data_IF_133418885627
#
_entry.id   IF_133418885627
#
_cell.length_a   1.000
_cell.length_b   1.000
_cell.length_c   1.000
_cell.angle_alpha   90.00
_cell.angle_beta   90.00
_cell.angle_gamma   90.00
#
_symmetry.space_group_name_H-M   'P 1'
#
loop_
_entity.id
_entity.type
_entity.pdbx_description
1 polymer ?
#
# COMPACT_ATOMS: atom_id res chain seq x y z
N UNK A 1 5.29 -7.15 8.74
CA UNK A 1 6.29 -8.34 9.32
C UNK A 1 7.87 -8.01 8.92
N UNK A 2 9.16 -7.93 9.32
CA UNK A 2 9.92 -7.70 9.29
C UNK A 2 10.25 -8.75 8.36
N UNK A 3 10.95 -8.28 7.04
CA UNK A 3 12.00 -9.32 6.03
C UNK A 3 13.25 -8.74 5.71
N UNK A 4 13.99 -9.22 5.56
CA UNK A 4 15.15 -8.83 5.33
C UNK A 4 15.63 -9.72 3.71
N UNK A 5 16.40 -8.29 3.10
CA UNK A 5 16.71 -8.91 1.69
C UNK A 5 17.90 -8.68 1.07
N UNK A 6 18.59 -9.09 0.91
CA UNK A 6 19.82 -9.47 0.27
C UNK A 6 20.32 -9.44 -0.75
N UNK A 7 20.93 -8.15 -1.68
CA UNK A 7 20.95 -7.81 -2.93
C UNK A 7 22.71 -7.58 -3.94
N UNK A 8 23.36 -8.45 -4.60
CA UNK A 8 24.46 -8.23 -4.72
C UNK A 8 25.00 -7.10 -5.94
N UNK A 9 23.78 -5.61 -5.30
CA UNK A 9 24.61 -4.58 -5.76
C UNK A 9 24.44 -3.12 -4.70
N UNK A 10 24.85 -2.05 -5.37
CA UNK A 10 24.58 -0.86 -4.62
C UNK A 10 23.47 0.01 -4.71
N UNK A 11 22.58 -0.66 -3.60
CA UNK A 11 21.07 0.15 -3.40
C UNK A 11 21.33 0.66 -2.29
N UNK A 12 21.39 2.12 -2.38
CA UNK A 12 20.96 3.19 -1.44
C UNK A 12 19.51 3.04 -1.12
N UNK A 13 19.11 2.76 -0.48
CA UNK A 13 17.56 3.51 0.00
C UNK A 13 16.83 4.00 1.61
N UNK A 14 16.83 4.76 1.14
CA UNK A 14 16.21 5.61 2.37
C UNK A 14 15.34 5.41 3.48
N UNK A 15 15.69 5.35 4.84
CA UNK A 15 14.63 5.01 6.12
C UNK A 15 13.69 5.37 5.95
N UNK A 16 12.11 4.45 6.04
CA UNK A 16 11.09 5.15 5.97
C UNK A 16 10.61 5.19 4.10
N UNK A 17 11.25 5.23 3.49
CA UNK A 17 10.63 5.02 1.96
C UNK A 17 9.82 3.55 1.76
N UNK A 18 8.79 3.45 1.08
CA UNK A 18 7.66 2.87 0.20
C UNK A 18 8.59 2.13 -0.56
N UNK A 19 8.74 0.85 -0.88
CA UNK A 19 9.17 0.07 -1.74
C UNK A 19 8.19 -0.88 -2.61
N UNK A 20 8.56 -0.88 -3.30
CA UNK A 20 7.69 -2.46 -4.48
C UNK A 20 8.58 -3.26 -4.69
N UNK A 21 8.87 -4.53 -4.21
CA UNK A 21 9.47 -5.46 -4.57
C UNK A 21 8.60 -6.61 -5.32
N UNK A 22 9.81 -7.04 -6.36
CA UNK A 22 8.93 -8.26 -7.29
C UNK A 22 10.21 -9.05 -6.61
N UNK A 23 9.95 -10.89 -6.48
CA UNK A 23 10.62 -11.97 -6.59
C UNK A 23 10.10 -12.98 -7.28
N UNK A 24 11.17 -13.54 -7.88
CA UNK A 24 10.57 -15.00 -8.38
C UNK A 24 10.96 -16.49 -7.33
N UNK A 25 9.62 -17.20 -7.26
CA UNK A 25 9.75 -18.13 -6.04
C UNK A 25 10.43 -19.41 -7.00
N UNK A 26 11.35 -20.07 -6.83
CA UNK A 26 11.95 -21.05 -7.83
C UNK A 26 11.15 -22.58 -7.24
N UNK A 27 10.49 -22.58 -8.16
CA UNK A 27 10.06 -23.67 -7.58
C UNK A 27 10.51 -25.69 -7.68
N UNK A 28 11.35 -25.01 -7.76
CA UNK A 28 12.68 -26.27 -7.20
C UNK A 28 13.60 -26.31 -6.42
N UNK A 29 13.43 -25.07 -5.50
CA UNK A 29 14.19 -24.74 -4.31
C UNK A 29 13.46 -24.20 -3.03
N UNK A 30 12.06 -23.84 -3.48
CA UNK A 30 10.92 -22.98 -2.96
C UNK A 30 12.34 -21.95 -2.27
N UNK A 31 12.87 -21.34 -2.93
CA UNK A 31 13.65 -20.10 -2.52
C UNK A 31 13.16 -18.75 -3.12
N UNK A 32 12.47 -17.64 -2.83
CA UNK A 32 12.54 -16.61 -3.12
C UNK A 32 13.64 -15.67 -3.40
N UNK A 33 14.22 -15.54 -5.18
CA UNK A 33 14.95 -14.79 -5.60
C UNK A 33 14.64 -13.34 -5.84
N UNK A 34 15.11 -12.20 -5.13
CA UNK A 34 14.69 -10.96 -5.72
C UNK A 34 14.86 -10.46 -6.85
N UNK A 35 13.86 -9.83 -7.95
CA UNK A 35 13.96 -9.63 -9.17
C UNK A 35 14.19 -7.84 -9.38
N UNK A 36 13.51 -7.72 -8.71
CA UNK A 36 13.37 -5.97 -8.79
C UNK A 36 12.90 -5.30 -7.27
N UNK A 37 13.20 -4.14 -7.10
CA UNK A 37 12.78 -3.46 -5.65
C UNK A 37 12.99 -1.84 -6.69
N UNK A 38 11.69 -1.20 -6.57
CA UNK A 38 11.47 0.25 -6.81
C UNK A 38 10.87 1.26 -5.55
N UNK A 39 11.98 1.85 -5.34
CA UNK A 39 12.09 3.22 -4.69
C UNK A 39 10.67 4.39 -5.12
N UNK A 40 9.62 4.29 -4.29
CA UNK A 40 8.00 5.17 -4.56
C UNK A 40 8.34 6.31 -4.43
N UNK A 41 9.32 6.78 -3.52
CA UNK A 41 9.61 7.86 -3.20
C UNK A 41 10.01 9.00 -4.18
N UNK A 42 11.26 8.36 -4.76
CA UNK A 42 12.31 8.51 -6.09
C UNK A 42 12.12 7.97 -7.19
N UNK A 43 11.28 6.96 -7.30
CA UNK A 43 11.17 6.60 -8.59
C UNK A 43 12.28 5.71 -9.16
N UNK A 44 13.10 5.38 -8.25
CA UNK A 44 14.47 4.76 -8.34
C UNK A 44 13.93 3.27 -8.53
N UNK A 45 14.94 2.11 -9.68
CA UNK A 45 14.26 1.12 -10.11
C UNK A 45 15.20 0.32 -10.24
N UNK A 46 15.54 -0.67 -9.13
CA UNK A 46 16.74 -1.58 -8.95
C UNK A 46 15.86 -3.05 -9.88
N UNK A 47 16.99 -3.66 -10.96
CA UNK A 47 16.33 -4.86 -11.54
C UNK A 47 17.83 -5.96 -11.60
N UNK A 48 17.53 -7.06 -11.75
CA UNK A 48 18.45 -7.68 -11.65
C UNK A 48 18.06 -8.35 -13.61
N UNK A 49 18.90 -8.12 -14.35
CA UNK A 49 19.37 -8.44 -15.50
C UNK A 49 19.27 -9.44 -16.27
N UNK A 50 18.80 -10.73 -15.15
CA UNK A 50 18.43 -12.35 -15.83
C UNK A 50 17.20 -12.20 -15.81
N UNK A 51 16.62 -12.93 -16.82
CA UNK A 51 15.26 -12.89 -17.01
C UNK A 51 14.70 -14.60 -16.26
N UNK A 52 13.49 -13.46 -15.14
CA UNK A 52 13.05 -15.02 -14.07
C UNK A 52 12.80 -16.28 -14.97
N UNK A 53 13.11 -16.90 -13.95
CA UNK A 53 12.28 -18.22 -14.08
C UNK A 53 11.32 -18.56 -12.62
N UNK A 54 10.33 -19.38 -12.68
CA UNK A 54 9.12 -19.34 -11.98
C UNK A 54 7.97 -18.22 -11.71
N UNK A 55 7.25 -18.41 -10.81
CA UNK A 55 6.03 -17.68 -9.78
C UNK A 55 6.47 -16.22 -9.83
N UNK A 56 6.02 -15.10 -10.06
CA UNK A 56 6.41 -13.65 -10.07
C UNK A 56 5.18 -13.29 -8.45
N UNK A 57 5.87 -12.68 -7.61
CA UNK A 57 5.63 -11.99 -6.28
C UNK A 57 5.61 -10.83 -6.13
N UNK A 58 4.28 -10.23 -5.88
CA UNK A 58 4.77 -8.44 -5.69
C UNK A 58 4.48 -8.00 -4.54
N UNK A 59 5.15 -7.60 -3.76
CA UNK A 59 4.85 -6.78 -2.35
C UNK A 59 5.20 -5.23 -2.25
N UNK A 60 4.88 -4.97 -1.35
CA UNK A 60 4.57 -3.63 -0.96
C UNK A 60 5.13 -3.70 0.66
N UNK A 61 5.87 -2.69 1.30
CA UNK A 61 6.91 -2.36 2.56
C UNK A 61 7.37 -0.97 2.45
N UNK A 62 8.15 -0.79 4.00
CA UNK A 62 8.90 -0.02 4.53
C UNK A 62 10.25 -0.50 4.54
N UNK A 63 11.01 0.55 4.19
CA UNK A 63 12.56 0.28 4.28
C UNK A 63 12.44 0.53 6.06
N UNK A 64 12.73 -0.50 6.89
CA UNK A 64 13.22 0.31 8.28
C UNK A 64 14.88 0.65 8.17
N UNK A 65 15.53 -0.33 7.95
CA UNK A 65 17.24 -0.36 7.60
C UNK A 65 17.55 -0.70 6.41
N UNK A 66 18.98 -0.03 6.01
CA UNK A 66 19.98 -0.69 4.69
C UNK A 66 21.00 -0.24 5.12
N UNK A 67 21.48 -1.48 5.03
CA UNK A 67 22.94 -1.43 4.71
C UNK A 67 23.83 -2.08 3.69
N UNK A 68 24.74 -0.84 3.21
CA UNK A 68 25.62 -0.78 1.80
C UNK A 68 26.71 -0.98 2.03
N UNK A 69 27.19 -2.13 2.05
CA UNK A 69 28.56 -2.89 2.51
C UNK A 69 29.68 -2.23 0.65
N UNK A 70 30.89 -1.44 0.76
CA UNK A 70 31.80 -1.20 -0.06
C UNK A 70 32.87 -2.05 0.19
N UNK A 71 33.88 -2.61 -1.14
CA UNK A 71 35.17 -2.35 -0.76
C UNK A 71 35.75 -4.10 -0.51
N UNK A 72 34.12 -4.64 -0.60
CA UNK A 72 34.42 -6.19 -0.83
C UNK A 72 35.06 -7.09 -1.69
N UNK A 73 35.22 -8.74 -2.14
CA UNK A 73 35.08 -9.73 -3.28
C UNK A 73 33.67 -9.23 -4.18
N UNK A 74 32.90 -8.28 -3.09
CA UNK A 74 31.61 -8.08 -4.23
C UNK A 74 30.72 -7.35 -3.46
N UNK A 75 30.29 -5.79 -3.59
CA UNK A 75 28.81 -4.92 -3.46
C UNK A 75 28.02 -5.50 -2.84
N UNK A 76 27.76 -5.74 -1.54
CA UNK A 76 26.33 -5.94 -0.92
C UNK A 76 25.50 -5.42 -0.05
N UNK A 77 24.33 -4.56 -0.90
CA UNK A 77 23.04 -4.53 0.05
C UNK A 77 22.52 -5.33 0.97
N UNK A 78 22.26 -4.50 2.42
CA UNK A 78 21.14 -5.70 3.12
C UNK A 78 20.09 -4.41 3.35
N UNK A 79 18.55 -4.88 3.40
CA UNK A 79 17.74 -3.94 3.51
C UNK A 79 16.68 -4.85 4.62
N UNK A 80 15.99 -4.14 5.37
CA UNK A 80 15.13 -4.56 6.37
C UNK A 80 13.83 -3.70 5.89
N UNK A 81 12.93 -4.94 5.69
CA UNK A 81 11.75 -4.51 4.91
C UNK A 81 10.34 -4.61 6.18
N UNK A 82 9.76 -3.12 6.66
CA UNK A 82 8.38 -3.88 6.76
C UNK A 82 7.68 -4.14 6.10
N UNK A 83 7.19 -5.48 6.16
CA UNK A 83 5.87 -5.22 4.86
C UNK A 83 5.05 -5.25 5.63
N UNK A 84 4.00 -4.66 4.81
CA UNK A 84 2.83 -4.08 4.23
C UNK A 84 1.97 -5.28 4.60
N UNK A 85 2.09 -5.75 5.76
CA UNK A 85 1.61 -7.49 5.51
C UNK A 85 1.43 -8.28 4.37
N UNK A 86 1.00 -9.85 4.96
CA UNK A 86 0.40 -10.25 3.19
C UNK A 86 -1.48 -10.01 3.84
N UNK A 87 -1.56 -9.21 3.35
CA UNK A 87 -3.03 -8.50 4.16
C UNK A 87 -3.46 -7.39 3.44
N UNK A 88 -5.09 -7.57 3.49
CA UNK A 88 -5.45 -6.89 1.97
C UNK A 88 -5.40 -5.48 2.12
N UNK A 89 -4.35 -4.63 1.34
CA UNK A 89 -4.54 -2.97 0.93
C UNK A 89 -5.81 -3.09 0.50
N UNK A 90 -6.30 -4.18 -0.66
CA UNK A 90 -7.38 -4.08 -1.42
C UNK A 90 -8.72 -4.08 -0.36
N UNK A 91 -8.74 -4.83 0.80
CA UNK A 91 -10.12 -4.72 1.57
C UNK A 91 -9.82 -3.72 2.48
N UNK A 92 -8.99 -3.13 2.51
CA UNK A 92 -8.49 -1.69 3.48
C UNK A 92 -9.51 -0.94 3.10
N UNK A 93 -8.97 -0.15 1.61
CA UNK A 93 -9.07 0.47 0.59
C UNK A 93 -11.15 0.27 0.34
N UNK A 94 -11.13 -1.14 -0.14
CA UNK A 94 -12.58 -1.39 -0.34
C UNK A 94 -13.29 -1.54 0.47
N UNK A 95 -13.03 -1.66 2.00
CA UNK A 95 -13.53 -1.68 3.75
C UNK A 95 -13.71 -0.26 3.60
N UNK A 96 -13.07 1.05 3.75
CA UNK A 96 -12.78 2.25 3.77
C UNK A 96 -13.89 2.98 2.65
N UNK A 97 -13.67 2.61 1.66
CA UNK A 97 -14.60 2.77 0.20
C UNK A 97 -16.42 2.06 0.72
N UNK A 98 -16.56 1.21 1.16
CA UNK A 98 -17.61 0.55 1.74
C UNK A 98 -18.12 1.40 2.67
N UNK A 99 -17.40 1.54 3.57
CA UNK A 99 -17.88 2.41 4.65
C UNK A 99 -18.09 3.74 4.53
N UNK A 100 -17.31 4.47 3.93
CA UNK A 100 -17.82 5.45 3.43
C UNK A 100 -19.15 5.91 2.67
N UNK A 101 -19.42 4.90 1.47
CA UNK A 101 -20.97 4.64 1.04
C UNK A 101 -21.58 4.47 1.94
N UNK A 102 -22.14 3.15 3.04
CA UNK A 102 -22.92 3.31 4.50
C UNK A 102 -22.95 4.18 5.10
N UNK A 103 -22.09 5.32 5.28
CA UNK A 103 -21.99 6.74 5.78
C UNK A 103 -23.14 7.86 4.90
N UNK A 104 -22.46 8.04 3.91
CA UNK A 104 -23.51 8.51 3.22
C UNK A 104 -24.95 8.03 2.87
N UNK A 105 -25.65 7.13 2.67
CA UNK A 105 -26.41 6.25 2.54
C UNK A 105 -27.64 6.63 3.73
N UNK A 106 -26.41 6.43 5.09
CA UNK A 106 -26.87 7.01 6.35
C UNK A 106 -27.32 8.59 6.65
N UNK A 107 -26.54 9.27 6.81
CA UNK A 107 -26.72 10.56 6.12
C UNK A 107 -27.91 11.40 5.49
N UNK A 108 -28.11 10.52 4.25
CA UNK A 108 -29.11 10.82 3.45
C UNK A 108 -30.88 10.30 4.13
N UNK A 109 -30.80 8.98 4.47
CA UNK A 109 -31.50 8.70 5.61
C UNK A 109 -32.37 9.32 6.65
N UNK A 110 -31.10 9.70 7.48
CA UNK A 110 -31.17 11.16 8.30
C UNK A 110 -31.86 12.29 7.73
N UNK A 111 -31.44 12.88 6.66
CA UNK A 111 -31.70 14.29 6.07
C UNK A 111 -33.33 13.88 5.28
N UNK A 112 -33.74 12.78 4.65
CA UNK A 112 -34.87 12.02 4.44
C UNK A 112 -36.32 12.17 5.87
N UNK A 113 -35.53 11.87 7.22
CA UNK A 113 -36.38 11.56 8.34
C UNK A 113 -36.62 13.32 8.78
N UNK A 114 -35.82 14.01 8.52
CA UNK A 114 -36.06 15.50 9.11
C UNK A 114 -36.41 16.07 7.85
N UNK A 115 -37.67 16.06 7.15
CA UNK A 115 -37.99 16.65 5.96
C UNK A 115 -37.16 17.63 5.71
N UNK A 116 -36.50 17.37 4.18
CA UNK A 116 -35.73 18.06 3.17
C UNK A 116 -36.63 19.26 3.02
N UNK A 117 -36.44 20.44 2.62
CA UNK A 117 -37.13 21.64 2.75
C UNK A 117 -37.94 22.30 2.69
N UNK A 118 -39.10 21.19 1.67
CA UNK A 118 -40.04 21.21 1.22
C UNK A 118 -40.98 21.07 2.06
N UNK A 119 -41.12 21.28 3.21
CA UNK A 119 -41.85 21.30 4.37
C UNK A 119 -42.47 22.65 4.12
N UNK A 120 -43.75 22.80 3.33
CA UNK A 120 -44.34 23.97 3.47
C UNK A 120 -45.20 24.66 4.86
N UNK A 121 -44.17 25.62 5.43
CA UNK A 121 -44.57 26.10 6.85
C UNK A 121 -45.88 26.56 6.48
N UNK A 122 -46.11 25.75 7.92
CA UNK A 122 -47.75 25.90 8.40
C UNK A 122 -48.59 27.11 7.98
N UNK A 123 -49.63 27.76 7.63
CA UNK A 123 -50.07 28.71 7.35
C UNK A 123 -50.32 29.49 8.59
N UNK A 124 -49.97 30.54 8.55
CA UNK A 124 -49.96 31.71 10.07
C UNK A 124 -51.54 31.87 10.14
N UNK A 125 -52.01 31.44 11.74
CA UNK A 125 -53.36 31.47 12.46
C UNK A 125 -54.33 32.64 12.20
N UNK A 126 -55.20 32.57 10.83
CA UNK A 126 -55.88 33.94 10.40
C UNK A 126 -55.80 34.77 12.30
N UNK A 127 -55.78 36.27 12.20
CA UNK A 127 -55.35 37.00 13.66
C UNK A 127 -56.46 38.05 13.02
N UNK A 128 -57.71 37.70 13.67
CA UNK A 128 -58.99 38.65 13.80
C UNK A 128 -58.16 39.79 14.59
N UNK A 129 -58.57 41.25 13.91
CA UNK A 129 -58.29 42.38 14.86
C UNK A 129 -59.52 43.15 14.92
#
# INVERSE_FOLDING_TARGET
>A
MDRTLAVAAQLPLARGHRVEVTEAIDETRGEAVLLAIVDLETGVRFRRAEEPRGELVHWLGRVLDCTVTFGGHRDRTVVVIDTDGDGPGGVGARAALTGADAAAEAAKAEADRWGGGDRMPEPEPERFW
#
